data_IF_195408288609
#
_entry.id   IF_195408288609
#
_cell.length_a   1.000
_cell.length_b   1.000
_cell.length_c   1.000
_cell.angle_alpha   90.00
_cell.angle_beta   90.00
_cell.angle_gamma   90.00
#
_symmetry.space_group_name_H-M   'P 1'
#
loop_
_entity.id
_entity.type
_entity.pdbx_description
1 polymer ?
#
# COMPACT_ATOMS: atom_id res chain seq x y z
N UNK A 1 -2.10 -10.21 29.02
CA UNK A 1 -0.96 -10.37 27.77
C UNK A 1 -1.78 -10.23 26.69
N UNK A 2 -2.42 -8.93 26.48
CA UNK A 2 -3.07 -9.02 24.97
C UNK A 2 -2.64 -7.59 24.22
N UNK A 3 -1.28 -7.72 23.53
CA UNK A 3 -1.30 -6.87 22.68
C UNK A 3 -1.83 -7.18 20.97
N UNK A 4 -2.73 -6.92 20.85
CA UNK A 4 -2.93 -7.02 19.29
C UNK A 4 -1.63 -7.05 18.17
N UNK A 5 -1.47 -8.65 18.01
CA UNK A 5 -0.91 -9.20 17.73
C UNK A 5 -0.44 -8.98 15.92
N UNK A 6 -1.21 -7.96 15.77
CA UNK A 6 -1.07 -7.33 13.99
C UNK A 6 0.00 -5.97 14.02
N UNK A 7 0.79 -5.58 14.97
CA UNK A 7 1.57 -4.53 15.50
C UNK A 7 2.96 -4.75 14.65
N UNK A 8 3.61 -6.30 14.80
CA UNK A 8 4.49 -6.64 14.57
C UNK A 8 5.27 -6.69 12.78
N UNK A 9 3.92 -6.81 12.34
CA UNK A 9 4.35 -6.92 10.90
C UNK A 9 3.61 -5.52 10.03
N UNK A 10 4.98 -4.33 9.72
CA UNK A 10 4.70 -3.01 9.15
C UNK A 10 3.66 -2.94 8.31
N UNK A 11 2.59 -2.25 8.61
CA UNK A 11 1.44 -2.47 7.55
C UNK A 11 2.28 -1.15 6.57
N UNK A 12 3.20 -0.60 6.97
CA UNK A 12 3.36 0.27 5.83
C UNK A 12 5.09 -0.34 4.99
N UNK A 13 5.30 -1.90 5.34
CA UNK A 13 6.61 -2.30 4.97
C UNK A 13 6.49 -2.57 3.92
N UNK A 14 7.15 -1.80 2.75
CA UNK A 14 7.03 -1.60 1.24
C UNK A 14 7.51 -3.16 0.33
N UNK A 15 8.57 -4.13 1.66
CA UNK A 15 9.07 -5.54 1.07
C UNK A 15 7.82 -6.47 1.61
N UNK A 16 7.21 -6.52 2.59
CA UNK A 16 5.87 -7.17 3.13
C UNK A 16 4.63 -6.81 1.88
N UNK A 17 4.60 -5.47 1.64
CA UNK A 17 3.63 -5.42 0.97
C UNK A 17 3.62 -5.75 -0.54
N UNK A 18 4.73 -6.31 -1.04
CA UNK A 18 5.60 -6.44 -2.30
C UNK A 18 5.96 -7.91 -2.36
N UNK A 19 5.25 -9.01 -1.54
CA UNK A 19 5.34 -10.39 -0.79
C UNK A 19 7.22 -10.83 -0.78
N UNK A 20 7.85 -10.23 -1.06
CA UNK A 20 9.50 -9.83 -0.40
C UNK A 20 9.93 -9.81 1.14
N UNK A 21 11.30 -10.69 1.68
CA UNK A 21 11.43 -10.04 2.68
C UNK A 21 12.10 -8.59 2.52
N UNK A 22 12.50 -8.36 4.24
CA UNK A 22 13.55 -7.29 4.50
C UNK A 22 14.71 -8.25 4.46
N UNK A 23 15.61 -7.31 4.02
CA UNK A 23 17.21 -7.48 4.15
C UNK A 23 17.84 -6.69 4.87
N UNK A 24 19.27 -6.11 4.74
CA UNK A 24 20.10 -5.59 5.76
C UNK A 24 19.97 -3.91 5.63
N UNK A 25 19.22 -3.90 4.26
CA UNK A 25 19.14 -2.15 3.76
C UNK A 25 18.07 -1.82 3.68
N UNK A 26 17.11 -2.78 4.18
CA UNK A 26 15.86 -1.98 5.02
C UNK A 26 15.91 -1.19 6.63
N UNK A 27 15.37 -0.20 6.69
CA UNK A 27 15.53 0.73 8.27
C UNK A 27 14.57 -0.01 8.96
N UNK A 28 14.25 -0.97 9.15
CA UNK A 28 13.00 -2.13 9.75
C UNK A 28 13.45 -2.09 11.48
N UNK A 29 12.87 -1.38 12.22
CA UNK A 29 13.34 -1.90 13.42
C UNK A 29 12.56 -3.14 13.94
N UNK A 30 13.05 -4.03 14.73
CA UNK A 30 12.48 -5.61 14.87
C UNK A 30 11.94 -5.85 14.29
N UNK A 31 12.27 -6.34 12.71
CA UNK A 31 11.99 -6.69 11.97
C UNK A 31 11.18 -8.21 11.68
N UNK A 32 10.78 -8.59 11.54
CA UNK A 32 9.72 -10.39 11.67
C UNK A 32 9.11 -10.63 10.05
N UNK A 33 9.38 -9.99 8.86
CA UNK A 33 9.43 -9.88 7.26
C UNK A 33 10.82 -10.48 6.70
N UNK A 34 11.55 -11.54 7.66
CA UNK A 34 12.77 -11.87 7.01
C UNK A 34 12.17 -14.06 6.99
N UNK A 35 13.09 -14.25 6.57
CA UNK A 35 13.26 -15.49 5.88
C UNK A 35 12.95 -16.73 7.29
N UNK A 36 13.71 -16.15 8.30
CA UNK A 36 13.79 -17.14 9.93
C UNK A 36 12.04 -17.00 10.15
N UNK A 37 11.69 -16.27 9.80
CA UNK A 37 9.99 -16.14 10.47
C UNK A 37 8.82 -16.23 9.72
N UNK A 38 9.29 -17.05 8.15
CA UNK A 38 8.53 -17.25 7.15
C UNK A 38 7.21 -17.79 7.41
N UNK A 39 7.13 -19.11 8.53
CA UNK A 39 5.59 -19.43 8.82
C UNK A 39 4.88 -18.40 9.66
N UNK A 40 5.18 -17.38 10.69
CA UNK A 40 4.60 -16.32 11.03
C UNK A 40 4.23 -15.29 9.99
N UNK A 41 4.88 -14.82 8.76
CA UNK A 41 4.70 -13.99 7.58
C UNK A 41 3.61 -14.42 6.68
N UNK A 42 3.47 -16.19 6.60
CA UNK A 42 2.45 -16.52 5.67
C UNK A 42 1.34 -16.25 6.03
N UNK A 43 1.08 -16.76 7.26
CA UNK A 43 0.16 -17.03 8.70
C UNK A 43 -0.13 -15.43 8.24
N UNK A 44 0.39 -14.55 8.82
CA UNK A 44 0.01 -13.00 8.67
C UNK A 44 -0.72 -12.44 7.00
N UNK A 45 0.21 -12.66 6.09
CA UNK A 45 -0.80 -12.41 4.51
C UNK A 45 -1.92 -12.84 4.47
N UNK A 46 -2.48 -14.46 4.49
CA UNK A 46 -3.53 -15.18 4.94
C UNK A 46 -4.48 -14.22 5.56
N UNK A 47 -4.37 -14.23 6.53
CA UNK A 47 -5.00 -13.11 7.77
C UNK A 47 -5.39 -11.96 7.00
N UNK A 48 -4.44 -11.01 6.61
CA UNK A 48 -4.83 -10.23 5.67
C UNK A 48 -5.30 -10.10 4.61
N UNK A 49 -5.54 -11.16 3.82
CA UNK A 49 -6.16 -11.48 2.45
C UNK A 49 -7.70 -11.95 2.66
N UNK A 50 -7.67 -12.61 4.00
CA UNK A 50 -9.29 -12.76 4.52
C UNK A 50 -9.79 -11.78 4.83
N UNK A 51 -9.66 -10.54 4.94
CA UNK A 51 -9.84 -9.50 5.76
C UNK A 51 -10.42 -8.42 4.33
N UNK A 52 -9.10 -8.67 3.71
CA UNK A 52 -9.29 -8.28 2.37
C UNK A 52 -8.57 -8.56 1.35
N UNK A 53 -9.34 -9.20 0.45
CA UNK A 53 -8.99 -10.07 -0.85
C UNK A 53 -7.55 -9.34 -1.96
N UNK A 54 -7.98 -7.66 -1.80
CA UNK A 54 -7.36 -6.85 -2.69
C UNK A 54 -5.91 -6.38 -1.56
N UNK A 55 -5.80 -6.38 -0.49
CA UNK A 55 -4.70 -5.86 0.03
C UNK A 55 -3.29 -6.06 -0.57
N UNK A 56 -3.13 -7.05 -1.27
CA UNK A 56 -1.37 -6.84 -1.44
C UNK A 56 -1.48 -6.63 -3.40
N UNK A 57 -2.81 -6.77 -3.72
CA UNK A 57 -2.87 -5.91 -5.01
C UNK A 57 -2.42 -4.89 -5.54
N UNK A 58 -1.91 -4.26 -6.33
CA UNK A 58 -1.60 -2.91 -6.90
C UNK A 58 -2.51 -1.62 -6.46
N UNK A 59 -2.76 -0.54 -5.97
CA UNK A 59 -3.02 0.13 -5.61
C UNK A 59 -3.26 0.84 -6.69
N UNK A 60 -2.54 0.66 -7.67
CA UNK A 60 -2.66 1.63 -9.17
C UNK A 60 -3.67 0.70 -10.49
N UNK A 61 -4.83 0.71 -10.77
CA UNK A 61 -4.86 0.18 -12.19
C UNK A 61 -4.19 0.31 -13.33
N UNK A 62 -3.38 0.21 -14.71
CA UNK A 62 -2.94 1.02 -15.80
C UNK A 62 -3.87 0.54 -17.01
N UNK A 63 -4.59 0.95 -17.35
CA UNK A 63 -4.97 0.91 -18.20
C UNK A 63 -4.69 1.49 -19.66
N UNK A 64 -4.71 0.99 -20.87
CA UNK A 64 -4.13 1.16 -22.18
C UNK A 64 -5.52 1.78 -22.43
N UNK A 65 -5.43 2.88 -23.41
CA UNK A 65 -6.41 3.24 -24.10
C UNK A 65 -6.10 4.28 -25.32
N UNK A 66 -5.69 3.33 -26.41
CA UNK A 66 -4.87 4.06 -27.58
C UNK A 66 -3.04 3.61 -27.12
N UNK A 67 -2.84 5.18 -27.54
CA UNK A 67 -1.58 5.18 -27.52
C UNK A 67 -0.71 5.79 -26.20
N UNK A 68 -1.59 5.56 -25.16
CA UNK A 68 -1.25 6.30 -23.42
C UNK A 68 -1.98 5.10 -22.58
N UNK A 69 -1.53 5.30 -21.28
CA UNK A 69 -1.53 4.56 -20.30
C UNK A 69 -1.54 5.61 -19.31
N UNK A 70 -3.41 5.15 -19.13
CA UNK A 70 -4.14 6.00 -18.07
C UNK A 70 -3.86 5.06 -16.46
N UNK A 71 -3.50 6.09 -15.59
CA UNK A 71 -3.34 5.20 -14.08
C UNK A 71 -3.91 5.26 -13.23
N UNK A 72 -5.31 4.54 -13.12
CA UNK A 72 -5.78 4.96 -12.12
C UNK A 72 -6.53 4.76 -10.43
N UNK A 73 -6.00 5.24 -9.43
CA UNK A 73 -6.33 4.37 -8.23
C UNK A 73 -7.68 3.99 -7.50
N UNK A 74 -7.51 2.79 -8.15
CA UNK A 74 -9.14 1.59 -7.52
C UNK A 74 -9.61 1.94 -6.29
N UNK A 75 -9.06 2.39 -5.03
CA UNK A 75 -9.95 2.68 -4.29
C UNK A 75 -10.20 4.14 -4.17
N UNK A 76 -9.03 5.01 -4.64
CA UNK A 76 -9.55 6.62 -4.70
C UNK A 76 -8.66 6.96 -3.38
N UNK A 77 -8.05 8.22 -3.53
CA UNK A 77 -7.50 8.59 -2.23
C UNK A 77 -8.77 9.61 -1.37
N UNK A 78 -8.20 10.21 -0.02
CA UNK A 78 -9.47 10.49 0.72
C UNK A 78 -8.42 11.85 1.52
N UNK A 79 -7.60 12.99 0.57
CA UNK A 79 -7.15 13.68 0.69
C UNK A 79 -7.71 14.90 1.26
N UNK A 80 -7.69 15.49 2.64
CA UNK A 80 -8.24 16.75 3.12
C UNK A 80 -7.37 18.21 2.65
N UNK A 81 -6.18 17.79 3.62
CA UNK A 81 -4.99 18.82 3.62
C UNK A 81 -3.99 18.91 2.13
N UNK A 82 -3.92 17.71 2.00
CA UNK A 82 -2.76 17.94 0.87
C UNK A 82 -2.98 18.36 -0.36
N UNK A 83 -4.33 18.78 0.02
CA UNK A 83 -4.76 19.19 -1.69
C UNK A 83 -4.46 17.98 -3.07
N UNK A 84 -3.68 16.87 -2.64
CA UNK A 84 -3.18 15.99 -3.42
C UNK A 84 -2.14 16.40 -4.01
N UNK A 85 -1.59 17.53 -3.83
CA UNK A 85 0.05 17.74 -3.86
C UNK A 85 1.33 17.53 -3.67
N UNK A 86 1.23 16.40 -2.61
CA UNK A 86 2.38 15.80 -1.91
C UNK A 86 2.31 14.35 -1.68
N UNK A 87 3.32 13.75 -1.25
CA UNK A 87 3.41 12.10 -1.19
C UNK A 87 2.59 11.33 -0.02
N UNK A 88 2.22 12.43 0.64
CA UNK A 88 0.62 12.38 1.37
C UNK A 88 -0.65 11.42 0.54
N UNK A 89 -0.41 11.77 -0.48
CA UNK A 89 -1.45 11.38 -1.31
C UNK A 89 -0.62 10.27 -2.34
N UNK A 90 -1.83 9.28 -2.47
CA UNK A 90 -1.24 8.15 -3.27
C UNK A 90 -1.38 8.00 -4.36
N UNK A 91 -2.44 8.69 -5.20
CA UNK A 91 -2.46 9.42 -6.52
C UNK A 91 -1.07 9.70 -7.08
N UNK A 92 -0.62 10.96 -5.86
CA UNK A 92 0.23 11.79 -5.96
C UNK A 92 1.89 11.23 -6.77
N UNK A 93 2.15 10.46 -5.41
CA UNK A 93 3.04 9.51 -5.32
C UNK A 93 2.99 8.55 -6.46
N UNK A 94 2.05 7.98 -6.29
CA UNK A 94 1.84 6.79 -7.64
C UNK A 94 2.37 7.58 -9.00
N UNK A 95 2.34 9.16 -9.26
CA UNK A 95 2.46 9.87 -10.48
C UNK A 95 1.07 9.82 -11.49
N UNK A 96 0.31 9.90 -10.41
CA UNK A 96 -1.36 9.28 -11.32
C UNK A 96 -2.31 10.72 -10.79
N UNK A 97 -3.02 11.28 -11.80
CA UNK A 97 -4.05 11.89 -11.44
C UNK A 97 -5.67 11.27 -10.88
N UNK A 98 -5.76 12.46 -9.71
CA UNK A 98 -6.99 11.89 -8.93
C UNK A 98 -8.43 11.34 -10.19
N UNK A 99 -8.49 10.39 -9.22
CA UNK A 99 -9.31 9.97 -10.79
C UNK A 99 -11.18 10.33 -10.04
N UNK A 100 -12.64 9.75 -10.63
CA UNK A 100 -14.05 9.72 -10.20
C UNK A 100 -13.84 9.36 -8.79
N UNK A 101 -13.51 8.25 -8.96
CA UNK A 101 -12.97 6.87 -7.57
C UNK A 101 -12.24 8.01 -6.12
N UNK A 102 -11.92 9.33 -6.18
CA UNK A 102 -11.00 9.81 -5.32
C UNK A 102 -12.24 10.93 -4.25
N UNK A 103 -12.34 10.78 -3.15
CA UNK A 103 -12.68 11.23 -2.36
C UNK A 103 -12.27 13.02 -1.81
N UNK A 104 -11.41 13.11 -1.88
CA UNK A 104 -10.36 14.33 -1.69
C UNK A 104 -11.14 15.38 -1.74
N UNK A 105 -10.62 16.65 -0.85
CA UNK A 105 -11.12 17.53 -0.66
C UNK A 105 -10.20 18.66 -1.36
N UNK A 106 -10.32 19.73 -2.37
CA UNK A 106 -9.99 20.65 -2.56
C UNK A 106 -8.81 20.39 -3.59
N UNK A 107 -8.75 19.29 -4.43
CA UNK A 107 -8.05 18.37 -5.13
C UNK A 107 -7.24 19.81 -6.48
N UNK A 108 -5.62 19.05 -6.09
CA UNK A 108 -5.05 19.92 -7.10
C UNK A 108 -3.74 19.09 -7.74
N UNK A 109 -4.12 18.24 -8.04
CA UNK A 109 -3.51 16.34 -8.57
C UNK A 109 -4.24 16.37 -10.05
#
# INVERSE_FOLDING_TARGET
>A
MDGNQNSFFCSYCDCFAARFYCDKHCSCQGCYNIPDYEATVNMTREQIELRNPLAFTPKIHYLEYGDRFVGEHIKGCNCRKSMCQSKYCECYRAKVGCSGGCRCEGCRN
#
